data_IF_632423675848
#
_entry.id   IF_632423675848
#
_cell.length_a   1.000
_cell.length_b   1.000
_cell.length_c   1.000
_cell.angle_alpha   90.00
_cell.angle_beta   90.00
_cell.angle_gamma   90.00
#
_symmetry.space_group_name_H-M   'P 1'
#
loop_
_entity.id
_entity.type
_entity.pdbx_description
1 polymer ?
#
# COMPACT_ATOMS: atom_id res chain seq x y z
N UNK A 1 -15.91 8.73 1.65
CA UNK A 1 -14.92 9.30 0.91
C UNK A 1 -13.73 9.78 2.24
N UNK A 2 -12.63 9.64 2.59
CA UNK A 2 -11.70 9.39 3.63
C UNK A 2 -10.99 10.64 3.20
N UNK A 3 -11.12 11.54 4.11
CA UNK A 3 -10.04 12.79 3.33
C UNK A 3 -9.70 13.09 4.74
N UNK A 4 -8.60 11.95 4.75
CA UNK A 4 -7.30 13.10 6.38
C UNK A 4 -6.19 13.31 5.34
N UNK A 5 -6.27 14.53 6.32
CA UNK A 5 -5.18 15.27 5.79
C UNK A 5 -3.79 15.07 5.87
N UNK A 6 -3.43 14.29 7.07
CA UNK A 6 -2.29 13.57 7.30
C UNK A 6 -1.39 12.01 6.53
N UNK A 7 -3.08 11.61 6.16
CA UNK A 7 -2.96 10.33 4.79
C UNK A 7 -2.14 11.33 3.60
N UNK A 8 -3.21 11.98 3.56
CA UNK A 8 -2.29 13.15 2.01
C UNK A 8 -1.23 14.03 2.60
N UNK A 9 -0.82 14.06 2.96
CA UNK A 9 0.11 15.29 3.19
C UNK A 9 1.54 13.80 3.39
N UNK A 10 1.22 12.70 4.03
CA UNK A 10 1.78 11.73 3.68
C UNK A 10 2.45 11.51 2.33
N UNK A 11 1.26 10.91 1.67
CA UNK A 11 1.62 10.41 0.11
C UNK A 11 1.87 11.67 -0.75
N UNK A 12 1.69 12.90 -0.79
CA UNK A 12 2.40 14.11 -1.18
C UNK A 12 3.92 13.80 -0.86
N UNK A 13 4.15 14.14 0.38
CA UNK A 13 5.99 13.81 0.48
C UNK A 13 6.63 12.65 0.17
N UNK A 14 6.04 11.60 -0.26
CA UNK A 14 6.59 10.35 -0.39
C UNK A 14 6.34 10.62 -1.86
N UNK A 15 5.88 10.88 -2.31
CA UNK A 15 5.51 10.92 -3.71
C UNK A 15 6.46 12.44 -4.62
N UNK A 16 6.55 13.34 -3.88
CA UNK A 16 7.61 14.03 -3.94
C UNK A 16 8.41 14.83 -4.47
N UNK A 17 9.53 13.68 -4.23
CA UNK A 17 11.15 13.22 -4.72
C UNK A 17 10.94 12.93 -6.26
N UNK A 18 9.17 12.12 -6.77
CA UNK A 18 9.82 11.56 -7.57
C UNK A 18 9.41 12.70 -8.32
N UNK A 19 8.53 13.40 -8.17
CA UNK A 19 7.54 14.37 -8.78
C UNK A 19 8.15 16.01 -8.96
N UNK A 20 9.39 16.21 -7.84
CA UNK A 20 10.00 17.06 -8.39
C UNK A 20 11.36 16.99 -8.94
N UNK A 21 11.40 15.29 -9.05
CA UNK A 21 12.78 15.20 -10.11
C UNK A 21 12.59 15.53 -11.75
N UNK A 22 11.09 15.54 -11.75
CA UNK A 22 10.75 16.10 -13.22
C UNK A 22 10.62 17.44 -13.92
N UNK A 23 10.60 18.10 -12.69
CA UNK A 23 11.28 19.89 -12.64
C UNK A 23 12.73 19.85 -13.39
N UNK A 24 13.65 18.98 -13.10
CA UNK A 24 14.95 18.98 -13.12
C UNK A 24 15.39 18.06 -14.54
N UNK A 25 14.45 17.81 -15.59
CA UNK A 25 14.28 17.06 -16.53
C UNK A 25 14.92 15.74 -16.66
N UNK A 26 14.98 15.12 -15.85
CA UNK A 26 15.22 13.86 -15.56
C UNK A 26 13.00 13.01 -15.61
N UNK A 27 13.43 11.59 -16.76
CA UNK A 27 12.05 11.33 -16.71
C UNK A 27 11.22 10.83 -15.45
N UNK A 28 10.03 11.58 -15.70
CA UNK A 28 9.16 11.67 -14.45
C UNK A 28 8.07 10.71 -14.90
N UNK A 29 7.64 9.16 -14.52
CA UNK A 29 6.76 8.26 -14.58
C UNK A 29 5.72 8.58 -14.31
N UNK A 30 5.76 9.76 -13.19
CA UNK A 30 4.70 10.07 -12.16
C UNK A 30 4.09 11.23 -12.95
N UNK A 31 4.39 11.75 -13.72
CA UNK A 31 3.60 12.97 -14.73
C UNK A 31 2.64 12.72 -15.39
N UNK A 32 1.27 13.05 -14.71
CA UNK A 32 0.29 12.06 -15.26
C UNK A 32 -0.54 10.88 -14.87
N UNK A 33 0.03 10.40 -13.79
CA UNK A 33 -0.53 9.66 -12.87
C UNK A 33 -1.42 10.15 -11.59
N UNK A 34 -2.72 9.19 -11.78
CA UNK A 34 -3.25 9.55 -10.47
C UNK A 34 -2.66 9.74 -9.03
N UNK A 35 -2.83 10.33 -8.33
CA UNK A 35 -2.27 9.55 -6.76
C UNK A 35 -2.57 8.29 -6.21
N UNK A 36 -1.05 8.10 -5.66
CA UNK A 36 -1.14 6.41 -5.15
C UNK A 36 -2.78 6.15 -4.45
N UNK A 37 -3.74 5.37 -4.58
CA UNK A 37 -5.08 5.09 -4.40
C UNK A 37 -5.02 3.55 -4.03
N UNK A 38 -5.98 2.97 -3.14
CA UNK A 38 -6.45 1.98 -3.33
C UNK A 38 -6.75 1.17 -5.06
N UNK A 39 -6.80 2.12 -5.95
CA UNK A 39 -7.51 1.71 -7.19
C UNK A 39 -5.69 1.12 -7.86
N UNK A 40 -4.99 1.51 -7.46
CA UNK A 40 -3.49 0.74 -8.03
C UNK A 40 -3.63 -0.73 -7.31
N UNK A 41 -4.45 -1.16 -6.33
CA UNK A 41 -4.45 -2.84 -5.99
C UNK A 41 -5.30 -3.16 -6.44
N UNK A 42 -4.83 -4.38 -6.86
CA UNK A 42 -5.23 -5.57 -7.67
C UNK A 42 -6.05 -6.19 -6.00
N UNK A 43 -7.59 -6.52 -6.60
CA UNK A 43 -8.35 -7.39 -5.20
C UNK A 43 -8.22 -8.72 -5.41
N UNK A 44 -7.72 -9.72 -4.58
CA UNK A 44 -6.73 -10.65 -4.45
C UNK A 44 -7.99 -11.92 -4.31
N UNK A 45 -8.49 -11.12 -3.06
CA UNK A 45 -9.80 -12.48 -2.17
C UNK A 45 -10.67 -11.37 -1.48
N UNK A 46 -12.36 -11.66 -2.04
CA UNK A 46 -12.71 -11.91 -0.76
C UNK A 46 -14.11 -12.88 -0.49
N UNK A 47 -14.08 -12.67 0.90
CA UNK A 47 -14.55 -13.69 1.67
C UNK A 47 -15.78 -13.19 2.10
N UNK A 48 -16.91 -12.78 1.37
CA UNK A 48 -18.23 -12.32 2.38
C UNK A 48 -18.02 -10.60 2.51
N UNK A 49 -18.59 -10.75 4.04
CA UNK A 49 -18.24 -9.65 4.64
C UNK A 49 -17.23 -9.69 5.90
N UNK A 50 -16.54 -10.82 5.78
CA UNK A 50 -15.79 -11.37 7.12
C UNK A 50 -14.03 -10.59 6.51
N UNK A 51 -13.82 -10.96 5.26
CA UNK A 51 -12.45 -10.63 5.02
C UNK A 51 -11.96 -9.95 3.20
N UNK A 52 -11.43 -9.24 3.26
CA UNK A 52 -11.30 -8.81 1.86
C UNK A 52 -9.21 -8.94 1.91
N UNK A 53 -8.69 -8.62 0.57
CA UNK A 53 -7.37 -8.96 0.56
C UNK A 53 -6.57 -8.02 -0.87
N UNK A 54 -6.27 -6.78 -0.72
CA UNK A 54 -5.77 -6.93 -1.94
C UNK A 54 -4.04 -6.25 -2.14
N UNK A 55 -3.81 -6.65 -3.07
CA UNK A 55 -1.88 -7.19 -3.91
C UNK A 55 -1.86 -5.86 -4.35
N UNK A 56 -0.66 -5.51 -4.53
CA UNK A 56 0.10 -4.63 -4.96
C UNK A 56 1.89 -4.69 -5.42
N UNK A 57 2.48 -4.76 -7.06
CA UNK A 57 3.79 -5.17 -6.99
C UNK A 57 4.12 -4.19 -7.56
N UNK A 58 5.90 -3.83 -6.67
CA UNK A 58 6.94 -2.78 -7.71
C UNK A 58 7.81 -2.77 -6.27
N UNK A 59 8.39 -1.64 -6.49
CA UNK A 59 9.68 -1.29 -6.13
C UNK A 59 9.51 0.09 -5.15
N UNK A 60 9.04 -0.62 -4.31
CA UNK A 60 7.88 0.23 -3.21
C UNK A 60 8.85 1.59 -2.45
N UNK A 61 10.41 1.44 -2.04
CA UNK A 61 11.59 2.11 -2.16
C UNK A 61 11.95 3.41 -3.02
N UNK A 62 11.31 3.09 -4.05
CA UNK A 62 11.83 3.81 -5.10
C UNK A 62 10.63 5.26 -5.00
N UNK A 63 10.82 6.51 -5.32
CA UNK A 63 10.18 7.48 -5.23
C UNK A 63 8.89 7.35 -6.19
N UNK A 64 9.09 6.72 -7.40
CA UNK A 64 8.25 6.52 -8.66
C UNK A 64 7.48 5.41 -8.02
N UNK A 65 7.58 4.53 -7.35
CA UNK A 65 7.61 3.11 -6.74
C UNK A 65 7.47 2.05 -7.76
N UNK A 66 7.55 2.36 -8.88
CA UNK A 66 7.86 1.64 -10.21
C UNK A 66 6.68 0.21 -10.34
N UNK A 67 5.75 0.81 -9.96
CA UNK A 67 4.67 -0.05 -9.94
C UNK A 67 4.18 -0.87 -10.89
N UNK A 68 3.96 -1.94 -11.09
CA UNK A 68 3.78 -2.85 -11.99
C UNK A 68 2.42 -3.25 -12.00
N UNK A 69 1.62 -3.30 -13.02
CA UNK A 69 0.31 -3.81 -13.35
C UNK A 69 -0.10 -5.25 -13.29
N UNK A 70 -0.68 -5.44 -12.26
CA UNK A 70 -1.50 -6.95 -12.08
C UNK A 70 -2.89 -7.10 -12.25
N UNK A 71 -3.06 -8.22 -13.38
CA UNK A 71 -4.81 -7.94 -13.76
C UNK A 71 -5.22 -8.83 -12.91
N UNK A 72 -5.34 -9.64 -12.16
CA UNK A 72 -5.80 -10.38 -11.27
C UNK A 72 -5.05 -11.01 -10.46
N UNK A 73 -5.95 -11.44 -9.26
CA UNK A 73 -5.37 -12.87 -8.41
C UNK A 73 -4.23 -13.74 -8.52
N UNK A 74 -4.39 -14.88 -10.23
CA UNK A 74 -3.47 -15.35 -10.43
C UNK A 74 -2.29 -14.85 -11.01
N UNK A 75 -2.16 -13.82 -11.51
CA UNK A 75 -1.10 -12.98 -12.25
C UNK A 75 -0.26 -12.49 -10.87
N UNK A 76 -0.97 -12.28 -9.28
CA UNK A 76 -0.46 -11.67 -8.46
C UNK A 76 0.02 -12.82 -7.85
N UNK A 77 0.08 -13.87 -7.85
CA UNK A 77 0.18 -15.20 -6.80
C UNK A 77 1.64 -15.57 -8.02
N UNK A 78 1.37 -15.86 -9.56
CA UNK A 78 2.67 -16.29 -10.42
C UNK A 78 3.48 -15.25 -9.96
N UNK A 79 3.31 -14.15 -10.05
CA UNK A 79 4.71 -13.03 -9.84
C UNK A 79 5.95 -13.03 -9.56
N UNK A 80 6.96 -13.76 -10.01
CA UNK A 80 8.17 -13.84 -9.63
C UNK A 80 9.35 -12.94 -9.89
N UNK A 81 9.12 -11.70 -10.28
CA UNK A 81 10.69 -11.03 -10.69
C UNK A 81 11.34 -10.74 -9.50
N UNK A 82 12.89 -10.87 -10.42
CA UNK A 82 13.71 -10.14 -9.06
C UNK A 82 13.90 -8.97 -8.89
N UNK A 83 14.25 -8.51 -7.88
CA UNK A 83 13.77 -6.81 -7.87
C UNK A 83 12.66 -6.67 -7.60
N UNK A 84 11.66 -6.91 -7.37
CA UNK A 84 10.14 -6.78 -7.05
C UNK A 84 9.68 -7.02 -6.54
N UNK A 85 8.96 -5.70 -5.14
CA UNK A 85 8.48 -6.84 -3.81
C UNK A 85 7.04 -6.45 -4.43
N UNK A 86 6.30 -7.77 -3.68
CA UNK A 86 5.05 -7.63 -3.47
C UNK A 86 4.27 -7.25 -2.21
N UNK A 87 3.40 -6.79 -2.02
CA UNK A 87 2.46 -6.49 -1.06
C UNK A 87 0.81 -6.93 -0.80
N UNK A 88 0.51 -7.68 0.41
CA UNK A 88 -0.59 -7.79 0.10
C UNK A 88 -1.21 -6.68 1.60
N UNK A 89 -2.20 -6.28 1.44
CA UNK A 89 -3.07 -5.55 2.53
C UNK A 89 -3.94 -6.02 2.64
N UNK A 90 -4.35 -6.56 4.03
CA UNK A 90 -5.94 -7.48 4.35
C UNK A 90 -6.35 -6.89 5.27
N UNK A 91 -7.89 -6.85 4.99
CA UNK A 91 -8.76 -6.27 6.12
C UNK A 91 -9.64 -7.64 6.59
N UNK A 92 -9.95 -7.93 7.96
CA UNK A 92 -10.32 -8.68 8.56
C UNK A 92 -11.58 -8.65 9.82
N UNK A 93 -12.70 -8.98 9.35
CA UNK A 93 -13.67 -8.82 10.76
C UNK A 93 -13.72 -10.05 11.36
N UNK A 94 -13.75 -10.13 12.82
CA UNK A 94 -13.91 -11.29 13.78
C UNK A 94 -15.06 -10.59 14.66
N UNK A 95 -15.88 -11.75 15.28
CA UNK A 95 -16.65 -11.70 15.91
C UNK A 95 -15.49 -11.52 17.22
N UNK A 96 -16.73 -10.03 18.15
CA UNK A 96 -16.35 -10.03 19.26
C UNK A 96 -16.70 -10.28 20.37
N UNK A 97 -16.83 -10.40 21.60
CA UNK A 97 -18.21 -10.41 22.69
C UNK A 97 -18.60 -8.70 22.81
N UNK A 98 -18.14 -7.91 22.06
CA UNK A 98 -18.77 -6.44 21.97
C UNK A 98 -19.01 -6.18 20.89
N UNK A 99 -18.96 -6.53 19.74
CA UNK A 99 -19.54 -6.44 18.50
C UNK A 99 -18.73 -7.19 17.28
N UNK A 100 -17.69 -6.06 17.18
CA UNK A 100 -17.08 -6.68 15.63
C UNK A 100 -15.78 -6.20 15.75
N UNK A 101 -14.68 -7.25 15.72
CA UNK A 101 -12.90 -6.60 15.89
C UNK A 101 -12.92 -6.41 14.32
N UNK A 102 -12.22 -5.20 14.01
CA UNK A 102 -11.52 -5.16 12.77
C UNK A 102 -9.99 -4.88 12.49
N UNK A 103 -9.40 -6.10 11.98
CA UNK A 103 -8.07 -5.91 11.86
C UNK A 103 -7.33 -5.29 10.24
N UNK A 104 -6.25 -5.02 10.53
CA UNK A 104 -5.82 -4.78 9.20
C UNK A 104 -4.36 -5.10 9.30
N UNK A 105 -4.01 -6.15 8.16
CA UNK A 105 -2.44 -6.36 8.28
C UNK A 105 -1.76 -6.41 7.00
N UNK A 106 -0.70 -5.78 6.94
CA UNK A 106 0.11 -5.57 5.80
C UNK A 106 1.45 -6.37 5.60
N UNK A 107 1.28 -7.40 4.81
CA UNK A 107 2.98 -8.32 4.34
C UNK A 107 3.11 -8.27 2.77
N UNK A 108 4.53 -7.85 3.05
CA UNK A 108 5.63 -7.46 2.47
C UNK A 108 6.60 -8.62 1.69
N UNK A 109 6.57 -9.03 0.84
CA UNK A 109 7.60 -10.04 0.46
C UNK A 109 8.41 -9.51 -0.76
N UNK A 110 9.80 -9.99 -0.21
CA UNK A 110 11.01 -9.16 -1.41
C UNK A 110 11.23 -10.86 -2.01
N UNK A 111 11.37 -11.25 -3.18
CA UNK A 111 11.91 -12.06 -3.87
C UNK A 111 13.59 -12.63 -3.90
N UNK A 112 14.38 -11.45 -3.34
CA UNK A 112 15.78 -11.85 -3.20
C UNK A 112 16.47 -11.02 -1.84
N UNK A 113 17.58 -10.91 -1.73
CA UNK A 113 18.41 -10.34 -1.05
C UNK A 113 18.52 -8.75 -1.08
N UNK A 114 18.58 -8.47 -2.17
CA UNK A 114 18.43 -7.23 -2.69
C UNK A 114 17.64 -6.25 -3.03
N UNK A 115 16.44 -6.91 -2.95
CA UNK A 115 15.30 -6.03 -2.54
C UNK A 115 15.07 -5.83 -0.95
N UNK A 116 15.29 -7.02 -0.40
CA UNK A 116 15.24 -6.88 1.20
C UNK A 116 16.02 -5.66 1.86
N UNK A 117 17.01 -5.99 1.28
CA UNK A 117 18.02 -5.07 1.55
C UNK A 117 17.87 -3.63 1.60
N UNK A 118 17.37 -2.98 0.46
CA UNK A 118 16.66 -1.90 -0.84
C UNK A 118 15.27 -1.74 0.46
N UNK A 119 14.64 -2.71 0.88
CA UNK A 119 13.32 -2.14 1.40
C UNK A 119 13.10 -2.18 2.57
N UNK A 120 14.21 -2.70 3.65
CA UNK A 120 14.34 -2.87 5.11
C UNK A 120 14.88 -1.44 5.71
N UNK A 121 15.40 -0.61 5.12
CA UNK A 121 15.67 0.98 5.73
C UNK A 121 14.75 1.97 5.39
N UNK A 122 14.37 1.77 3.90
CA UNK A 122 12.87 1.85 3.57
C UNK A 122 11.65 2.09 4.55
N UNK A 123 11.50 0.75 5.03
CA UNK A 123 10.49 0.27 6.56
C UNK A 123 10.76 0.89 7.06
N UNK A 124 11.70 1.12 7.72
CA UNK A 124 12.21 1.50 8.85
C UNK A 124 11.75 3.09 9.17
N UNK A 125 12.05 3.75 8.26
CA UNK A 125 11.97 5.07 8.11
C UNK A 125 9.69 5.32 7.77
N UNK A 126 9.74 4.43 6.79
CA UNK A 126 7.58 4.99 6.75
C UNK A 126 7.05 4.61 8.39
N UNK A 127 7.42 3.25 8.62
CA UNK A 127 6.56 2.02 9.62
C UNK A 127 6.13 3.48 10.53
N UNK A 128 6.44 4.27 11.44
CA UNK A 128 5.57 4.58 12.22
C UNK A 128 4.93 5.43 11.71
N UNK A 129 4.93 6.48 10.60
CA UNK A 129 3.83 7.47 9.83
C UNK A 129 2.31 6.22 9.46
N UNK A 130 3.05 4.89 8.80
CA UNK A 130 2.00 3.60 7.98
C UNK A 130 1.20 3.46 9.22
N UNK A 131 1.73 3.39 10.55
CA UNK A 131 1.02 2.80 11.40
C UNK A 131 0.15 3.58 12.11
N UNK A 132 0.47 4.78 11.90
CA UNK A 132 -0.64 6.18 12.54
C UNK A 132 -1.67 6.21 11.82
N UNK A 133 -1.26 5.88 10.26
CA UNK A 133 -2.46 5.90 8.76
C UNK A 133 -3.56 4.88 9.10
N UNK A 134 -2.73 3.85 9.59
CA UNK A 134 -3.89 2.45 9.64
C UNK A 134 -4.71 2.61 10.51
N UNK A 135 -4.37 3.27 12.33
CA UNK A 135 -5.04 3.74 13.71
C UNK A 135 -6.02 4.75 13.06
N UNK A 136 -5.96 5.48 12.09
CA UNK A 136 -6.95 6.63 12.04
C UNK A 136 -7.86 6.15 11.03
N UNK A 137 -7.08 4.99 9.91
CA UNK A 137 -8.31 4.59 9.11
C UNK A 137 -9.38 3.69 10.04
N UNK A 138 -8.97 2.98 10.99
CA UNK A 138 -9.86 1.95 11.76
C UNK A 138 -10.75 2.63 12.21
N UNK A 139 -10.17 3.88 13.23
CA UNK A 139 -11.11 4.87 13.59
C UNK A 139 -11.51 5.91 12.85
N UNK A 140 -12.02 5.96 12.08
CA UNK A 140 -12.83 6.49 10.78
C UNK A 140 -13.73 5.40 10.17
N UNK A 141 -12.93 4.24 10.45
CA UNK A 141 -14.44 3.11 10.17
C UNK A 141 -15.46 3.12 11.13
N UNK A 142 -14.41 2.93 12.13
CA UNK A 142 -15.61 2.49 13.72
C UNK A 142 -16.41 4.03 13.76
N UNK A 143 -16.14 5.06 13.54
CA UNK A 143 -17.06 6.18 13.90
C UNK A 143 -17.75 6.44 12.47
N UNK A 144 -18.18 5.49 11.50
CA UNK A 144 -19.20 5.57 10.93
C UNK A 144 -19.92 4.24 10.76
N UNK A 145 -19.58 3.38 11.39
CA UNK A 145 -20.41 2.48 11.96
C UNK A 145 -21.09 2.35 13.35
N UNK A 146 -20.84 3.12 14.21
CA UNK A 146 -21.38 3.89 15.11
C UNK A 146 -22.43 5.08 14.60
#
# INVERSE_FOLDING_TARGET
RFDDPLVRAFLVLREAPGRLAGLLGRRNDLAGRPRFGLHEFTRLERRADQAIAYGLVGRFWRADFALERIADGEHFRCYDQPGVAKLVLCFRCTPSASGTLLHTETRVFCPDRASRLRFTPYWLAIRPVSGLIRRRLLAGIERRLG
#
